data_IF_809894437249
#
_entry.id   IF_809894437249
#
_cell.length_a   1.000
_cell.length_b   1.000
_cell.length_c   1.000
_cell.angle_alpha   90.00
_cell.angle_beta   90.00
_cell.angle_gamma   90.00
#
_symmetry.space_group_name_H-M   'P 1'
#
loop_
_entity.id
_entity.type
_entity.pdbx_description
1 polymer ?
#
# COMPACT_ATOMS: atom_id res chain seq x y z
N UNK A 1 -63.04 2.14 -33.23
CA UNK A 1 -61.78 1.73 -32.19
C UNK A 1 -61.61 0.29 -33.06
N UNK A 2 -59.76 0.46 -33.29
CA UNK A 2 -59.22 -0.64 -33.76
C UNK A 2 -57.91 -0.68 -33.66
N UNK A 3 -57.73 -1.06 -32.31
CA UNK A 3 -56.65 -0.63 -30.82
C UNK A 3 -55.28 -1.68 -31.42
N UNK A 4 -55.44 -2.08 -32.49
CA UNK A 4 -54.23 -3.19 -33.05
C UNK A 4 -53.08 -2.88 -33.99
N UNK A 5 -52.74 -1.24 -34.00
CA UNK A 5 -51.45 -1.47 -34.61
C UNK A 5 -50.67 -0.31 -33.54
N UNK A 6 -51.08 -0.34 -32.27
CA UNK A 6 -50.22 0.25 -31.27
C UNK A 6 -49.05 -0.36 -30.69
N UNK A 7 -49.63 -1.76 -30.45
CA UNK A 7 -48.36 -2.75 -29.95
C UNK A 7 -47.55 -3.33 -30.54
N UNK A 8 -47.49 -3.13 -31.70
CA UNK A 8 -46.30 -3.13 -32.77
C UNK A 8 -45.30 -2.52 -32.87
N UNK A 9 -45.58 -1.06 -33.04
CA UNK A 9 -44.45 -0.22 -32.68
C UNK A 9 -44.02 0.46 -31.54
N UNK A 10 -44.65 0.65 -30.13
CA UNK A 10 -44.28 0.60 -29.54
C UNK A 10 -43.27 -0.84 -28.90
N UNK A 11 -43.62 -1.97 -29.41
CA UNK A 11 -42.55 -2.92 -29.23
C UNK A 11 -41.15 -2.76 -29.88
N UNK A 12 -40.98 -2.20 -30.98
CA UNK A 12 -39.68 -1.81 -31.56
C UNK A 12 -39.00 -0.71 -30.97
N UNK A 13 -39.47 0.60 -30.35
CA UNK A 13 -38.98 1.49 -29.46
C UNK A 13 -38.55 0.69 -28.22
N UNK A 14 -39.47 0.25 -27.16
CA UNK A 14 -38.84 -0.06 -26.30
C UNK A 14 -37.60 -0.94 -26.27
N UNK A 15 -37.58 -2.29 -27.47
CA UNK A 15 -35.97 -2.94 -27.76
C UNK A 15 -35.29 -2.09 -28.45
N UNK A 16 -35.34 -1.17 -28.31
CA UNK A 16 -34.27 -0.59 -28.92
C UNK A 16 -33.67 0.53 -27.24
N UNK A 17 -34.48 0.81 -26.60
CA UNK A 17 -33.95 1.59 -25.18
C UNK A 17 -33.14 0.93 -24.26
N UNK A 18 -32.78 -0.69 -24.85
CA UNK A 18 -32.68 -1.99 -24.04
C UNK A 18 -31.18 -1.81 -24.07
N UNK A 19 -30.89 -1.31 -25.19
CA UNK A 19 -29.23 -1.51 -25.73
C UNK A 19 -28.53 0.12 -25.35
N UNK A 20 -29.60 1.19 -24.54
CA UNK A 20 -28.54 1.69 -23.36
C UNK A 20 -27.19 1.65 -22.42
N UNK A 21 -26.40 0.71 -23.08
CA UNK A 21 -25.04 0.59 -22.60
C UNK A 21 -25.07 0.52 -20.64
N UNK A 22 -25.76 -0.51 -20.46
CA UNK A 22 -24.70 -1.11 -18.83
C UNK A 22 -23.29 -1.23 -18.81
N UNK A 23 -22.53 -0.54 -20.03
CA UNK A 23 -21.18 -0.32 -20.04
C UNK A 23 -21.01 1.03 -18.98
N UNK A 24 -21.29 0.99 -17.89
CA UNK A 24 -20.65 1.87 -17.26
C UNK A 24 -19.35 1.87 -17.55
N UNK A 25 -18.44 3.01 -17.86
CA UNK A 25 -17.25 2.76 -17.92
C UNK A 25 -16.60 2.82 -16.25
N UNK A 26 -16.69 1.83 -15.91
CA UNK A 26 -15.57 0.95 -14.99
C UNK A 26 -14.38 2.31 -15.35
N UNK A 27 -14.79 3.26 -14.84
CA UNK A 27 -13.41 3.99 -14.76
C UNK A 27 -12.71 3.22 -13.98
N UNK A 28 -11.63 2.86 -13.63
CA UNK A 28 -10.71 2.46 -12.80
C UNK A 28 -10.40 3.45 -11.69
N UNK A 29 -10.55 4.44 -11.53
CA UNK A 29 -10.63 5.85 -10.72
C UNK A 29 -10.24 5.62 -9.09
N UNK A 30 -10.67 4.60 -8.93
CA UNK A 30 -10.77 4.58 -7.39
C UNK A 30 -9.92 3.03 -6.80
N UNK A 31 -9.26 2.44 -8.16
CA UNK A 31 -8.11 1.70 -6.98
C UNK A 31 -7.37 3.04 -6.14
N UNK A 32 -6.97 2.19 -5.05
CA UNK A 32 -5.99 3.35 -4.00
C UNK A 32 -4.44 3.69 -5.23
N UNK A 33 -5.17 4.76 -5.47
CA UNK A 33 -3.79 5.43 -6.42
C UNK A 33 -3.01 6.29 -5.27
N UNK A 34 -1.81 6.18 -4.77
CA UNK A 34 -1.18 6.77 -4.14
C UNK A 34 -1.58 8.18 -4.47
N UNK A 35 -2.01 8.97 -3.21
CA UNK A 35 -2.70 10.07 -2.89
C UNK A 35 -1.72 10.62 -3.04
N UNK A 36 -0.51 10.49 -3.53
CA UNK A 36 0.87 11.60 -3.84
C UNK A 36 1.92 11.58 -2.41
N UNK A 37 2.04 12.80 -2.09
CA UNK A 37 3.63 12.75 -1.27
C UNK A 37 2.31 12.72 0.12
N UNK A 38 1.11 12.86 0.13
CA UNK A 38 0.56 12.44 1.97
C UNK A 38 0.46 11.00 2.40
N UNK A 39 0.46 9.66 1.44
CA UNK A 39 0.65 8.68 1.65
C UNK A 39 1.66 8.19 2.48
N UNK A 40 3.08 9.59 2.03
CA UNK A 40 4.47 9.58 2.75
C UNK A 40 4.48 10.17 3.88
N UNK A 41 3.54 10.93 4.83
CA UNK A 41 3.81 11.32 5.68
C UNK A 41 4.76 13.01 5.46
N UNK A 42 3.97 13.42 4.15
CA UNK A 42 4.54 14.55 3.48
C UNK A 42 6.17 14.61 3.40
N UNK A 43 6.94 13.34 3.66
CA UNK A 43 8.10 13.03 3.47
C UNK A 43 9.09 12.06 2.55
N UNK A 44 8.66 12.14 1.37
CA UNK A 44 8.54 11.31 0.57
C UNK A 44 8.09 10.86 -0.67
N UNK A 45 8.34 10.50 -1.35
CA UNK A 45 7.49 10.06 -2.75
C UNK A 45 6.79 8.70 -2.86
N UNK A 46 5.39 8.92 -3.34
CA UNK A 46 4.61 7.45 -3.08
C UNK A 46 5.22 6.99 -4.40
N UNK A 47 5.33 5.89 -4.91
CA UNK A 47 5.90 4.78 -5.85
C UNK A 47 5.07 3.63 -6.11
N UNK A 48 4.98 3.22 -7.19
CA UNK A 48 4.27 1.32 -7.54
C UNK A 48 2.65 1.65 -8.06
N UNK A 49 2.18 0.91 -8.11
CA UNK A 49 0.67 0.75 -8.30
C UNK A 49 -0.28 -0.23 -7.76
N UNK A 50 -1.39 -0.70 -7.50
CA UNK A 50 -2.14 -1.47 -6.39
C UNK A 50 -2.26 -2.71 -7.33
N UNK A 51 -1.83 -2.35 -8.68
CA UNK A 51 -1.85 -4.23 -9.53
C UNK A 51 -0.49 -4.74 -9.35
N UNK A 52 0.56 -3.90 -8.97
CA UNK A 52 2.36 -4.18 -9.29
C UNK A 52 2.04 -5.24 -8.21
N UNK A 53 3.10 -6.60 -8.22
CA UNK A 53 3.15 -7.36 -7.44
C UNK A 53 4.03 -7.02 -6.50
N UNK A 54 4.57 -5.60 -6.51
CA UNK A 54 5.68 -5.16 -5.38
C UNK A 54 4.21 -4.13 -4.66
N UNK A 55 3.40 -4.09 -5.04
CA UNK A 55 2.55 -3.17 -4.15
C UNK A 55 3.07 -1.37 -4.18
N UNK A 56 2.11 -0.52 -3.17
CA UNK A 56 2.69 0.84 -3.26
C UNK A 56 3.46 0.88 -2.28
N UNK A 57 4.52 1.61 -2.11
CA UNK A 57 5.61 1.92 -1.33
C UNK A 57 6.42 3.34 -1.25
N UNK A 58 6.94 3.78 -0.11
CA UNK A 58 7.82 5.56 -0.40
C UNK A 58 8.91 5.42 -0.65
N UNK A 59 9.28 6.88 -1.34
CA UNK A 59 10.49 6.46 -1.34
C UNK A 59 10.77 7.91 -0.67
N UNK A 60 11.28 8.01 0.89
CA UNK A 60 11.16 8.76 1.69
C UNK A 60 12.57 10.19 1.30
N UNK A 61 12.50 11.23 1.65
CA UNK A 61 13.46 12.45 1.28
C UNK A 61 14.40 12.04 2.65
N UNK A 62 15.66 12.75 2.15
CA UNK A 62 16.90 12.77 3.20
C UNK A 62 16.74 13.17 4.63
N UNK A 63 16.65 12.69 5.35
CA UNK A 63 16.23 12.36 6.65
C UNK A 63 14.92 11.71 7.04
N UNK A 64 14.07 11.09 6.71
CA UNK A 64 13.31 10.24 6.81
C UNK A 64 13.29 9.05 6.53
N UNK A 65 12.25 8.17 7.61
CA UNK A 65 12.73 6.78 7.18
C UNK A 65 11.18 5.95 7.78
N UNK A 66 11.02 4.47 7.05
CA UNK A 66 9.65 3.87 7.38
C UNK A 66 8.97 3.21 6.48
N UNK A 67 8.03 3.08 6.33
CA UNK A 67 7.52 2.31 5.39
C UNK A 67 6.04 3.16 5.05
N UNK A 68 6.39 4.65 5.64
CA UNK A 68 5.22 5.75 4.76
C UNK A 68 6.49 6.95 5.42
N UNK A 69 7.37 6.81 5.66
CA UNK A 69 8.30 8.25 6.38
C UNK A 69 7.76 8.77 6.95
N UNK A 70 7.85 8.13 8.24
CA UNK A 70 7.08 8.59 9.41
C UNK A 70 8.39 8.74 10.39
N UNK A 71 9.44 8.81 10.25
CA UNK A 71 10.32 8.40 11.76
C UNK A 71 11.42 9.44 10.39
N UNK A 72 11.89 10.72 11.42
CA UNK A 72 12.83 11.24 11.17
C UNK A 72 13.69 10.87 11.41
N UNK A 73 14.93 11.70 10.86
CA UNK A 73 16.69 10.83 10.92
C UNK A 73 16.93 12.34 11.95
N UNK A 74 16.45 12.60 12.92
CA UNK A 74 16.71 13.30 13.84
C UNK A 74 16.89 12.16 15.12
N UNK A 75 18.11 12.00 15.86
CA UNK A 75 18.56 10.92 16.29
C UNK A 75 18.03 11.22 17.65
N UNK A 76 17.49 12.42 17.95
CA UNK A 76 16.83 12.32 19.43
C UNK A 76 15.53 12.13 19.62
N UNK A 77 15.01 11.74 18.48
CA UNK A 77 13.67 11.17 17.92
C UNK A 77 13.67 9.53 17.50
N UNK A 78 14.31 9.16 16.97
CA UNK A 78 15.05 7.29 16.30
C UNK A 78 16.38 7.69 16.95
N UNK A 79 16.07 6.95 18.14
CA UNK A 79 17.60 5.86 18.70
C UNK A 79 18.21 5.23 18.03
N UNK A 80 19.37 5.41 17.15
CA UNK A 80 20.32 4.88 16.55
C UNK A 80 20.61 3.52 17.64
N UNK A 81 21.13 2.30 16.95
CA UNK A 81 21.20 1.05 17.56
C UNK A 81 22.64 1.53 18.81
N UNK A 82 23.29 2.30 18.42
CA UNK A 82 24.38 2.88 19.31
C UNK A 82 23.52 3.66 20.96
N UNK A 83 23.06 3.90 20.34
CA UNK A 83 21.94 5.15 20.90
C UNK A 83 20.65 4.15 21.62
N UNK A 84 20.53 3.35 21.37
CA UNK A 84 19.17 2.64 21.84
C UNK A 84 20.41 1.49 23.00
N UNK A 85 20.16 1.57 24.17
CA UNK A 85 19.96 0.57 24.54
C UNK A 85 19.50 -0.95 25.09
N UNK A 86 18.34 -1.09 24.34
CA UNK A 86 18.11 -2.57 24.00
C UNK A 86 17.52 -2.07 22.74
N UNK A 87 17.18 -3.41 22.70
CA UNK A 87 16.78 -4.20 21.31
C UNK A 87 15.53 -3.76 20.85
N UNK A 88 15.07 -3.00 19.91
CA UNK A 88 13.79 -2.72 19.00
C UNK A 88 13.51 -3.39 17.82
N UNK A 89 12.52 -3.99 17.97
CA UNK A 89 11.87 -4.67 16.75
C UNK A 89 11.99 -4.45 15.80
N UNK A 90 11.29 -3.25 15.26
CA UNK A 90 10.36 -2.34 14.53
C UNK A 90 11.65 -1.85 13.97
N UNK A 91 13.00 -1.31 14.59
CA UNK A 91 14.31 -0.71 14.02
C UNK A 91 15.21 -1.90 13.55
N UNK A 92 15.35 -3.01 14.76
CA UNK A 92 16.76 -3.66 14.66
C UNK A 92 16.50 -4.92 13.93
N UNK A 93 15.04 -5.27 13.65
CA UNK A 93 14.84 -6.81 12.94
C UNK A 93 13.36 -6.34 11.44
N UNK A 94 13.23 -5.08 11.25
CA UNK A 94 12.79 -4.75 10.50
C UNK A 94 11.09 -4.81 10.68
N UNK A 95 10.65 -5.10 12.30
CA UNK A 95 8.91 -5.51 12.62
C UNK A 95 8.91 -6.72 11.89
N UNK A 96 9.78 -7.40 11.32
CA UNK A 96 9.10 -9.18 10.53
C UNK A 96 10.60 -9.98 11.72
N UNK A 97 10.33 -9.76 13.22
CA UNK A 97 11.12 -11.06 13.35
C UNK A 97 10.60 -10.67 15.50
N UNK A 98 11.40 -11.05 16.03
CA UNK A 98 11.14 -10.67 17.51
C UNK A 98 13.16 -10.58 17.87
N UNK A 99 13.19 -9.32 18.44
CA UNK A 99 14.13 -8.93 18.67
C UNK A 99 14.86 -9.36 20.20
N UNK A 100 15.78 -9.51 20.34
CA UNK A 100 16.61 -9.96 22.18
C UNK A 100 18.22 -9.53 22.07
N UNK A 101 18.55 -9.33 23.04
CA UNK A 101 19.75 -8.03 23.44
C UNK A 101 19.98 -6.66 23.33
N UNK A 102 21.12 -6.37 23.36
CA UNK A 102 21.63 -5.06 22.91
C UNK A 102 22.44 -4.80 21.92
N UNK A 103 23.02 -3.98 21.69
CA UNK A 103 23.32 -2.99 20.50
C UNK A 103 24.33 -4.21 19.90
N UNK A 104 25.47 -4.32 20.62
CA UNK A 104 26.75 -5.46 20.40
C UNK A 104 26.11 -6.72 20.03
N UNK A 105 25.16 -7.39 20.72
CA UNK A 105 24.64 -8.99 20.98
C UNK A 105 22.72 -8.78 19.98
N UNK A 106 22.61 -8.04 19.18
CA UNK A 106 21.69 -7.92 18.25
C UNK A 106 21.04 -9.18 17.89
N UNK A 107 19.81 -10.12 18.00
CA UNK A 107 20.01 -10.86 17.77
C UNK A 107 18.15 -11.12 17.11
N UNK A 108 18.09 -10.98 15.82
CA UNK A 108 16.79 -11.20 15.41
C UNK A 108 16.07 -12.54 15.48
N UNK A 109 15.14 -13.12 15.88
CA UNK A 109 14.21 -14.34 15.22
C UNK A 109 13.13 -14.24 14.59
N UNK A 110 13.28 -14.20 13.53
CA UNK A 110 12.69 -13.73 12.17
C UNK A 110 11.31 -14.30 12.15
N UNK A 111 10.17 -13.91 11.58
CA UNK A 111 8.71 -14.47 11.58
C UNK A 111 8.75 -14.98 10.42
N UNK A 112 7.76 -16.31 10.56
CA UNK A 112 7.87 -17.34 9.46
C UNK A 112 7.65 -15.96 8.09
N UNK A 113 8.43 -16.75 6.88
CA UNK A 113 8.47 -16.03 5.74
C UNK A 113 9.29 -14.78 5.24
N UNK A 114 9.99 -14.88 6.84
CA UNK A 114 11.53 -13.63 6.63
C UNK A 114 13.04 -14.53 7.24
N UNK A 115 13.97 -13.85 6.13
CA UNK A 115 15.14 -14.26 6.62
C UNK A 115 16.31 -13.13 6.99
N UNK A 116 17.59 -13.24 7.02
CA UNK A 116 18.49 -12.98 7.27
C UNK A 116 19.05 -12.72 8.69
N UNK A 117 19.82 -11.58 8.83
CA UNK A 117 20.15 -10.94 10.24
C UNK A 117 19.39 -10.25 11.13
N UNK A 118 18.59 -9.08 10.11
CA UNK A 118 17.47 -8.26 10.47
C UNK A 118 16.45 -8.47 9.91
N UNK A 119 15.99 -9.84 9.97
CA UNK A 119 14.52 -10.14 9.24
C UNK A 119 14.62 -9.21 7.89
N UNK A 120 15.16 -8.90 6.87
CA UNK A 120 14.87 -7.84 6.24
C UNK A 120 14.47 -8.34 4.73
N UNK A 121 14.80 -9.86 4.62
CA UNK A 121 14.59 -10.52 3.31
C UNK A 121 13.02 -11.66 3.12
N UNK A 122 12.59 -11.38 2.33
CA UNK A 122 10.81 -12.51 2.05
C UNK A 122 11.57 -13.76 1.54
N UNK A 123 10.59 -14.30 2.25
CA UNK A 123 10.88 -15.51 1.24
C UNK A 123 9.38 -15.38 0.29
N UNK A 124 10.04 -15.82 -1.15
CA UNK A 124 9.12 -16.03 -2.44
C UNK A 124 8.21 -17.21 -2.07
#
# INVERSE_FOLDING_TARGET
LDNRNLSMWTSFVILSILSSALALPFRPSDAPDCKGVLDCNNHGVCAGTIDSAEGLYCICDPGYFGLRCQLPEDKSAVKTTADVPWCETQINCNGNGVCSGGVEDLQCNCFPGWYGVRCQIPVS
#
